data_IF_431156283057
#
_entry.id   IF_431156283057
#
_cell.length_a   1.000
_cell.length_b   1.000
_cell.length_c   1.000
_cell.angle_alpha   90.00
_cell.angle_beta   90.00
_cell.angle_gamma   90.00
#
_symmetry.space_group_name_H-M   'P 1'
#
loop_
_entity.id
_entity.type
_entity.pdbx_description
1 polymer ?
#
# COMPACT_ATOMS: atom_id res chain seq x y z
N UNK A 1 -5.30 21.47 3.78
CA UNK A 1 -3.86 20.19 3.60
C UNK A 1 -4.95 18.99 3.08
N UNK A 2 -4.91 19.32 1.67
CA UNK A 2 -5.80 17.75 1.19
C UNK A 2 -5.09 16.56 1.90
N UNK A 3 -6.10 15.51 2.30
CA UNK A 3 -6.45 13.96 3.03
C UNK A 3 -6.70 13.18 1.80
N UNK A 4 -5.88 12.49 1.68
CA UNK A 4 -5.99 11.39 0.54
C UNK A 4 -6.16 9.63 1.35
N UNK A 5 -6.71 8.82 1.00
CA UNK A 5 -6.36 7.12 1.05
C UNK A 5 -6.12 7.06 0.45
N UNK A 6 -4.82 6.05 0.78
CA UNK A 6 -4.06 4.84 -0.11
C UNK A 6 -4.40 3.68 0.38
N UNK A 7 -5.36 2.42 -0.31
CA UNK A 7 -6.02 1.45 0.08
C UNK A 7 -4.77 0.64 -1.05
N UNK A 8 -4.10 -0.55 -0.13
CA UNK A 8 -2.93 -1.15 -0.48
C UNK A 8 -4.02 -2.72 -0.79
N UNK A 9 -3.99 -3.40 -1.88
CA UNK A 9 -4.36 -4.86 -1.92
C UNK A 9 -3.38 -5.93 -2.40
N UNK A 10 -3.06 -7.04 -1.56
CA UNK A 10 -2.45 -8.14 -1.32
C UNK A 10 -3.00 -9.35 -1.65
N UNK A 11 -2.29 -10.42 -0.91
CA UNK A 11 -2.84 -12.20 -0.68
C UNK A 11 -3.15 -12.67 0.30
N UNK A 12 -4.06 -12.80 1.13
CA UNK A 12 -4.05 -13.61 2.13
C UNK A 12 -3.07 -14.53 2.32
N UNK A 13 -2.42 -15.07 3.64
CA UNK A 13 -2.02 -16.37 3.85
C UNK A 13 -1.82 -16.73 5.30
N UNK A 14 -1.58 -17.85 5.70
CA UNK A 14 -1.67 -18.49 7.24
C UNK A 14 -0.36 -17.68 7.40
N UNK A 15 -0.28 -17.09 8.61
CA UNK A 15 0.76 -16.69 8.87
C UNK A 15 2.41 -17.78 8.95
N UNK A 16 2.49 -19.09 9.26
CA UNK A 16 3.25 -19.83 8.97
C UNK A 16 3.50 -20.13 7.53
N UNK A 17 2.94 -19.67 6.59
CA UNK A 17 3.12 -19.58 5.23
C UNK A 17 3.72 -18.02 4.58
N UNK A 18 4.33 -17.31 5.03
CA UNK A 18 4.52 -16.22 4.40
C UNK A 18 4.65 -15.77 3.39
N UNK A 19 5.00 -16.83 2.54
CA UNK A 19 5.90 -16.94 1.06
C UNK A 19 4.55 -17.05 0.24
N UNK A 20 3.53 -17.04 0.71
CA UNK A 20 2.48 -17.68 -0.22
C UNK A 20 1.12 -16.53 -0.59
N UNK A 21 2.01 -15.64 0.50
CA UNK A 21 0.90 -14.29 0.81
C UNK A 21 1.44 -13.06 0.38
N UNK A 22 0.81 -11.93 0.16
CA UNK A 22 1.30 -10.87 -0.21
C UNK A 22 1.03 -10.24 0.98
N UNK A 23 2.01 -9.30 1.92
CA UNK A 23 1.34 -8.05 2.97
C UNK A 23 1.11 -7.28 2.65
N UNK A 24 -0.22 -6.68 2.69
CA UNK A 24 -0.83 -5.13 2.54
C UNK A 24 0.17 -4.49 2.84
N UNK A 25 0.38 -3.96 4.24
CA UNK A 25 0.77 -3.86 5.05
C UNK A 25 2.26 -3.18 5.12
N UNK A 26 2.97 -4.27 4.32
CA UNK A 26 4.22 -4.13 4.19
C UNK A 26 4.54 -3.30 3.12
N UNK A 27 3.97 -4.15 1.88
CA UNK A 27 4.45 -3.09 1.36
C UNK A 27 3.49 -2.03 1.24
N UNK A 28 2.26 -0.74 1.80
CA UNK A 28 1.80 -0.12 2.14
C UNK A 28 2.73 1.30 2.32
N UNK A 29 2.90 0.34 3.55
CA UNK A 29 4.52 1.08 4.32
C UNK A 29 5.89 1.21 3.64
N UNK A 30 5.66 0.49 2.97
CA UNK A 30 7.29 0.59 1.91
C UNK A 30 6.82 2.37 1.24
N UNK A 31 5.54 1.79 0.23
CA UNK A 31 5.46 3.07 -0.60
C UNK A 31 5.45 4.52 0.04
N UNK A 32 4.43 4.87 1.80
CA UNK A 32 4.51 5.85 2.07
C UNK A 32 5.71 6.05 2.68
N UNK A 33 6.78 5.57 2.86
CA UNK A 33 8.02 5.82 3.04
C UNK A 33 8.98 6.15 1.94
N UNK A 34 8.66 5.68 0.83
CA UNK A 34 8.95 6.55 -0.29
C UNK A 34 8.62 7.39 -1.14
N UNK A 35 7.54 7.58 -0.73
CA UNK A 35 6.63 9.01 -0.85
C UNK A 35 7.04 10.29 0.21
N UNK A 36 7.21 9.59 1.33
CA UNK A 36 7.74 11.16 1.96
C UNK A 36 6.45 11.06 2.48
N UNK A 37 5.37 10.49 2.81
CA UNK A 37 4.41 10.99 2.95
C UNK A 37 3.56 11.84 4.88
N UNK A 38 3.19 12.81 4.83
CA UNK A 38 2.50 12.73 6.16
C UNK A 38 1.45 12.10 6.84
N UNK A 39 1.66 10.91 7.33
CA UNK A 39 0.81 10.05 7.40
C UNK A 39 -0.05 10.30 8.92
N UNK A 40 -1.37 10.02 8.26
CA UNK A 40 -2.75 10.64 9.78
C UNK A 40 -2.82 8.97 10.41
N UNK A 41 -3.51 8.12 9.30
CA UNK A 41 -3.65 7.14 10.38
C UNK A 41 -3.43 5.81 9.09
N UNK A 42 -3.48 4.45 9.48
CA UNK A 42 -3.17 3.13 9.36
C UNK A 42 -4.41 2.09 9.65
N UNK A 43 -4.84 1.73 8.90
CA UNK A 43 -6.09 0.58 9.33
C UNK A 43 -5.45 -0.15 8.85
N UNK A 44 -5.59 -1.67 9.22
CA UNK A 44 -5.16 -3.22 8.57
C UNK A 44 -4.91 -4.47 9.39
N UNK A 45 -5.25 -5.11 8.65
CA UNK A 45 -5.29 -6.46 9.47
C UNK A 45 -6.26 -7.34 9.42
N UNK A 46 -6.61 -8.71 9.56
CA UNK A 46 -7.41 -9.16 9.97
C UNK A 46 -7.56 -10.20 10.96
N UNK A 47 -6.58 -11.15 11.47
CA UNK A 47 -6.43 -11.52 12.43
C UNK A 47 -4.68 -11.86 12.55
N UNK A 48 -4.30 -11.91 13.84
CA UNK A 48 -2.74 -12.66 14.02
C UNK A 48 -2.31 -13.44 13.87
N UNK A 49 -2.79 -14.26 13.07
CA UNK A 49 -1.89 -15.38 12.48
C UNK A 49 -2.11 -15.60 11.01
N UNK A 50 -2.62 -14.17 10.27
CA UNK A 50 -3.27 -13.85 8.83
C UNK A 50 -1.95 -12.88 8.11
N UNK A 51 -1.90 -13.02 7.30
CA UNK A 51 -0.99 -12.19 6.13
C UNK A 51 -2.09 -11.28 5.74
N UNK A 52 -2.08 -9.68 5.76
CA UNK A 52 -2.89 -9.07 5.41
C UNK A 52 -3.68 -9.02 4.11
N UNK A 53 -4.73 -9.13 3.25
CA UNK A 53 -4.88 -8.86 1.74
C UNK A 53 -5.22 -7.48 1.84
N UNK A 54 -5.49 -6.70 2.73
CA UNK A 54 -5.59 -5.00 2.47
C UNK A 54 -4.96 -4.20 3.73
N UNK A 55 -4.55 -3.20 2.97
CA UNK A 55 -4.58 -1.87 4.11
C UNK A 55 -5.09 -0.84 3.57
N UNK A 56 -5.23 0.09 4.58
CA UNK A 56 -5.56 1.65 4.46
C UNK A 56 -4.38 2.57 4.85
N UNK A 57 -4.06 3.89 4.36
CA UNK A 57 -3.31 4.52 5.02
C UNK A 57 -3.77 5.96 4.61
N UNK A 58 -4.23 7.08 5.40
CA UNK A 58 -4.78 7.80 5.07
C UNK A 58 -3.42 9.10 5.46
N UNK A 59 -3.27 10.00 4.63
CA UNK A 59 -2.25 11.02 4.74
C UNK A 59 -2.83 12.21 4.47
N UNK A 60 -1.75 13.03 4.41
CA UNK A 60 -2.35 14.66 4.14
C UNK A 60 -0.99 14.83 2.76
N UNK A 61 -0.98 15.87 1.97
CA UNK A 61 -0.34 15.61 1.08
C UNK A 61 -0.83 17.09 0.27
N UNK A 62 0.44 18.06 0.20
CA UNK A 62 0.24 19.47 -0.76
C UNK A 62 -0.08 19.03 -2.48
N UNK A 63 0.75 17.84 -2.82
CA UNK A 63 0.61 17.55 -4.50
C UNK A 63 0.04 17.15 -4.95
N UNK A 64 -0.68 17.35 -5.75
CA UNK A 64 -1.59 16.69 -6.66
C UNK A 64 -2.11 15.31 -6.81
N UNK A 65 -2.90 15.02 -7.06
CA UNK A 65 -3.84 13.65 -7.10
C UNK A 65 -2.98 12.95 -8.31
N UNK A 66 -3.20 13.98 -9.53
CA UNK A 66 -2.60 13.51 -10.17
C UNK A 66 -0.89 12.91 -10.06
N UNK A 67 -0.38 14.38 -9.58
CA UNK A 67 1.53 13.68 -9.17
C UNK A 67 1.43 12.62 -8.55
N UNK A 68 0.64 12.63 -7.06
CA UNK A 68 0.62 11.18 -6.12
C UNK A 68 0.35 10.18 -7.11
N UNK A 69 -0.73 9.73 -7.53
CA UNK A 69 -0.36 8.77 -8.52
C UNK A 69 0.25 8.26 -9.15
N UNK A 70 0.91 9.72 -10.26
CA UNK A 70 2.61 9.03 -10.98
C UNK A 70 3.10 8.48 -10.26
N UNK A 71 3.87 9.47 -8.83
CA UNK A 71 4.98 9.07 -8.20
C UNK A 71 4.78 7.35 -7.92
N UNK A 72 3.29 7.17 -7.16
CA UNK A 72 2.60 6.16 -6.55
C UNK A 72 3.18 4.85 -7.65
N UNK A 73 2.70 5.47 -8.82
CA UNK A 73 2.81 4.07 -9.94
C UNK A 73 4.63 3.37 -10.11
N UNK A 74 5.37 4.82 -10.44
CA UNK A 74 6.74 4.50 -10.49
C UNK A 74 7.45 3.91 -9.08
N UNK A 75 6.80 3.98 -8.13
CA UNK A 75 7.29 2.97 -7.28
C UNK A 75 7.00 1.74 -6.51
N UNK A 76 5.97 2.11 -6.69
CA UNK A 76 4.76 0.44 -6.81
C UNK A 76 5.58 -0.57 -7.54
N UNK A 77 5.87 -0.08 -9.20
CA UNK A 77 6.44 -0.63 -10.11
C UNK A 77 7.79 -1.15 -9.86
N UNK A 78 8.63 -0.38 -9.20
CA UNK A 78 10.31 -1.11 -8.84
C UNK A 78 9.96 -1.84 -7.57
N UNK A 79 8.64 -1.43 -6.41
CA UNK A 79 8.61 -2.64 -5.64
C UNK A 79 8.09 -4.06 -6.10
N UNK A 80 7.29 -3.92 -7.12
CA UNK A 80 6.99 -5.11 -7.67
C UNK A 80 8.44 -5.84 -8.44
N UNK A 81 9.31 -5.12 -9.25
CA UNK A 81 10.52 -5.64 -10.06
C UNK A 81 11.07 -6.19 -8.95
N UNK A 82 11.50 -5.65 -7.88
CA UNK A 82 12.21 -6.35 -6.82
C UNK A 82 11.28 -7.68 -5.99
N UNK A 83 10.16 -7.91 -6.14
CA UNK A 83 9.67 -8.88 -5.58
C UNK A 83 9.16 -9.76 -6.31
N UNK A 84 8.93 -10.65 -5.85
CA UNK A 84 8.75 -12.26 -6.46
C UNK A 84 7.19 -12.07 -7.50
N UNK A 85 7.09 -13.47 -8.08
CA UNK A 85 6.19 -13.61 -8.91
C UNK A 85 4.49 -13.38 -8.43
N UNK A 86 4.64 -13.80 -7.13
CA UNK A 86 3.49 -13.37 -6.24
C UNK A 86 3.23 -12.23 -6.23
N UNK A 87 3.96 -10.99 -5.88
CA UNK A 87 4.10 -10.19 -5.54
C UNK A 87 3.88 -9.13 -6.91
N UNK A 88 4.12 -9.36 -7.91
CA UNK A 88 3.86 -9.19 -9.13
C UNK A 88 2.69 -9.14 -9.64
N UNK A 89 2.36 -10.31 -9.33
CA UNK A 89 0.77 -10.72 -9.70
C UNK A 89 -0.28 -9.73 -9.01
N UNK A 90 -0.39 -10.19 -7.69
CA UNK A 90 -1.05 -9.66 -6.64
C UNK A 90 -1.50 -8.68 -5.79
N UNK A 91 -0.12 -7.60 -5.99
CA UNK A 91 0.27 -6.46 -5.28
C UNK A 91 0.03 -5.27 -6.04
N UNK A 92 -1.80 -4.55 -6.07
CA UNK A 92 -2.16 -3.64 -6.55
C UNK A 92 -2.69 -2.45 -5.39
N UNK A 93 -2.98 -0.97 -5.55
CA UNK A 93 -3.12 0.23 -5.28
C UNK A 93 -4.56 0.82 -5.39
N UNK A 94 -4.79 1.93 -4.61
CA UNK A 94 -5.60 2.57 -5.29
C UNK A 94 -5.40 3.83 -4.85
N UNK A 95 -5.74 5.06 -5.12
CA UNK A 95 -5.61 6.65 -4.31
C UNK A 95 -6.66 7.52 -4.75
N UNK A 96 -7.37 7.62 -3.57
CA UNK A 96 -8.23 8.45 -3.71
C UNK A 96 -8.48 9.88 -2.55
N UNK A 97 -9.10 10.92 -3.21
CA UNK A 97 -9.12 11.99 -2.40
C UNK A 97 -10.43 12.31 -1.46
N UNK A 98 -9.87 12.46 -0.07
CA UNK A 98 -11.04 12.34 0.84
C UNK A 98 -11.66 13.46 1.27
N UNK A 99 -10.86 14.78 1.25
CA UNK A 99 -11.17 15.92 1.25
C UNK A 99 -10.10 17.07 0.99
N UNK A 100 -10.71 17.87 0.49
CA UNK A 100 -9.83 18.89 -0.38
C UNK A 100 -9.21 19.88 0.32
#
# INVERSE_FOLDING_TARGET
MPIYRLTVFGKQSHASMPCSGVNAIRYGARLISMMEMRLVSIEGGLADNIIPPSCEFTFSSEKSLRELRKNATEQMEKIKEEGDRLVKKNLRYEIELLYP
#
